data_IF_966164630911
#
_entry.id   IF_966164630911
#
_cell.length_a   1.000
_cell.length_b   1.000
_cell.length_c   1.000
_cell.angle_alpha   90.00
_cell.angle_beta   90.00
_cell.angle_gamma   90.00
#
_symmetry.space_group_name_H-M   'P 1'
#
loop_
_entity.id
_entity.type
_entity.pdbx_description
1 polymer ?
#
# COMPACT_ATOMS: atom_id res chain seq x y z
N UNK A 1 -22.12 0.40 2.37
CA UNK A 1 -20.77 0.38 3.57
C UNK A 1 -19.33 0.69 2.37
N UNK A 2 -19.84 -0.17 1.10
CA UNK A 2 -18.63 -0.10 0.39
C UNK A 2 -18.26 1.14 -0.55
N UNK A 3 -19.56 1.86 -0.95
CA UNK A 3 -19.28 2.75 -1.68
C UNK A 3 -19.05 4.21 -0.97
N UNK A 4 -19.13 4.14 0.69
CA UNK A 4 -18.66 5.45 1.45
C UNK A 4 -17.22 5.49 1.75
N UNK A 5 -16.83 6.90 1.20
CA UNK A 5 -15.08 7.29 1.17
C UNK A 5 -15.05 7.57 2.17
N UNK A 6 -13.87 7.71 2.65
CA UNK A 6 -12.62 8.71 3.45
C UNK A 6 -12.74 10.18 3.18
N UNK A 7 -12.94 10.99 4.47
CA UNK A 7 -13.50 12.37 4.33
C UNK A 7 -11.25 13.07 4.10
N UNK A 8 -11.48 13.45 3.11
CA UNK A 8 -9.60 13.73 2.97
C UNK A 8 -9.75 15.03 3.20
N UNK A 9 -8.94 15.77 3.60
CA UNK A 9 -8.24 16.98 3.42
C UNK A 9 -7.67 17.49 2.30
N UNK A 10 -7.32 18.51 1.98
CA UNK A 10 -6.54 18.88 1.03
C UNK A 10 -5.22 18.56 0.80
N UNK A 11 -4.26 17.55 0.00
CA UNK A 11 -2.98 17.58 0.21
C UNK A 11 -2.04 18.30 0.75
N UNK A 12 -1.81 17.73 1.80
CA UNK A 12 -0.56 18.21 2.67
C UNK A 12 1.52 17.97 2.44
N UNK A 13 1.09 16.72 1.59
CA UNK A 13 2.45 15.87 1.20
C UNK A 13 2.67 15.72 -0.14
N UNK A 14 3.61 15.39 -0.58
CA UNK A 14 3.58 14.86 -2.03
C UNK A 14 2.92 13.17 -2.23
N UNK A 15 2.95 13.01 -1.40
CA UNK A 15 2.39 11.73 -1.68
C UNK A 15 0.47 11.67 -1.57
N UNK A 16 0.21 12.76 -0.69
CA UNK A 16 -1.09 12.74 -0.81
C UNK A 16 -1.43 13.68 -1.77
N UNK A 17 -0.88 14.39 -2.34
CA UNK A 17 -0.65 15.20 -3.96
C UNK A 17 -0.87 13.88 -5.06
N UNK A 18 0.26 13.44 -4.94
CA UNK A 18 0.08 12.03 -6.40
C UNK A 18 -1.19 11.59 -5.95
N UNK A 19 -1.50 10.62 -4.88
CA UNK A 19 -3.02 9.90 -4.73
C UNK A 19 -4.18 10.74 -5.07
N UNK A 20 -4.49 11.98 -4.74
CA UNK A 20 -5.19 12.95 -4.88
C UNK A 20 -5.49 13.72 -6.28
N UNK A 21 -4.11 13.66 -7.66
CA UNK A 21 -4.49 13.72 -8.59
C UNK A 21 -4.68 12.13 -9.42
N UNK A 22 -4.48 11.63 -8.98
CA UNK A 22 -4.96 10.18 -9.75
C UNK A 22 -6.19 9.72 -9.24
N UNK A 23 -6.67 9.98 -8.40
CA UNK A 23 -7.92 9.40 -8.02
C UNK A 23 -8.78 10.39 -8.70
N UNK A 24 -8.66 11.91 -8.49
CA UNK A 24 -9.48 12.57 -9.25
C UNK A 24 -8.74 12.67 -10.98
N UNK A 25 -8.20 12.12 -11.47
CA UNK A 25 -7.92 11.83 -12.89
C UNK A 25 -9.07 10.36 -13.51
N UNK A 26 -8.38 8.96 -12.63
CA UNK A 26 -9.11 8.27 -12.70
C UNK A 26 -10.95 7.69 -12.66
N UNK A 27 -11.18 8.21 -11.65
CA UNK A 27 -12.67 8.39 -11.44
C UNK A 27 -13.78 8.28 -12.19
N UNK A 28 -13.33 9.62 -13.21
CA UNK A 28 -14.16 9.76 -14.47
C UNK A 28 -14.21 9.34 -15.15
N UNK A 29 -12.98 8.47 -15.55
CA UNK A 29 -12.49 7.55 -16.59
C UNK A 29 -13.13 6.09 -16.17
N UNK A 30 -13.32 6.14 -15.28
CA UNK A 30 -14.06 4.57 -14.63
C UNK A 30 -15.69 4.52 -15.23
N UNK A 31 -16.36 5.52 -15.23
CA UNK A 31 -17.27 5.06 -15.76
C UNK A 31 -17.63 5.35 -17.34
N UNK A 32 -17.15 5.44 -18.08
CA UNK A 32 -16.32 5.09 -19.30
C UNK A 32 -16.13 3.39 -19.37
N UNK A 33 -15.79 2.88 -18.30
CA UNK A 33 -15.26 1.59 -18.45
C UNK A 33 -13.45 1.42 -18.84
N UNK A 34 -12.79 2.58 -18.58
CA UNK A 34 -12.10 3.15 -18.81
C UNK A 34 -10.83 2.30 -17.72
N UNK A 35 -10.50 1.67 -17.21
CA UNK A 35 -9.66 1.40 -16.07
C UNK A 35 -9.84 0.09 -15.81
N UNK A 36 -11.40 -0.68 -16.76
CA UNK A 36 -11.13 -1.94 -17.06
C UNK A 36 -10.08 -2.94 -17.15
N UNK A 37 -9.15 -2.66 -18.34
CA UNK A 37 -7.71 -3.46 -18.22
C UNK A 37 -7.27 -3.66 -17.52
N UNK A 38 -6.78 -2.85 -16.57
CA UNK A 38 -5.74 -2.81 -15.28
C UNK A 38 -7.16 -3.31 -13.84
N UNK A 39 -7.99 -3.07 -13.74
CA UNK A 39 -9.22 -3.25 -12.61
C UNK A 39 -9.75 -4.82 -12.73
N UNK A 40 -9.67 -5.51 -13.97
CA UNK A 40 -10.61 -6.57 -14.30
C UNK A 40 -9.58 -7.60 -14.93
N UNK A 41 -8.93 -7.33 -15.65
CA UNK A 41 -8.49 -7.89 -16.78
C UNK A 41 -7.22 -8.74 -16.88
N UNK A 42 -6.40 -7.50 -15.92
CA UNK A 42 -5.09 -8.27 -15.94
C UNK A 42 -5.31 -8.72 -13.69
N UNK A 43 -3.96 -9.70 -13.81
CA UNK A 43 -3.11 -9.93 -12.65
C UNK A 43 -3.05 -8.57 -11.50
N UNK A 44 -3.00 -8.66 -10.58
CA UNK A 44 -3.30 -7.63 -9.54
C UNK A 44 -2.44 -7.88 -7.61
N UNK A 45 -0.73 -7.11 -7.97
CA UNK A 45 -0.86 -5.13 -8.59
C UNK A 45 -0.30 -5.94 -9.79
N UNK A 46 0.57 -5.23 -10.60
CA UNK A 46 0.91 -5.34 -11.84
C UNK A 46 2.37 -5.35 -11.12
N UNK A 47 2.80 -6.35 -11.48
CA UNK A 47 4.12 -6.98 -10.82
C UNK A 47 5.38 -6.69 -11.79
N UNK A 48 4.69 -6.14 -13.17
CA UNK A 48 6.00 -5.81 -14.12
C UNK A 48 5.70 -4.09 -14.12
N UNK A 49 5.17 -3.63 -13.60
CA UNK A 49 5.53 -2.21 -12.94
C UNK A 49 6.43 -1.86 -12.50
N UNK A 50 6.61 -2.85 -11.35
CA UNK A 50 7.52 -2.49 -10.42
C UNK A 50 9.03 -3.11 -10.78
N UNK A 51 8.85 -4.19 -11.40
CA UNK A 51 9.98 -4.75 -12.43
C UNK A 51 10.55 -4.37 -13.57
N UNK A 52 9.49 -3.51 -14.28
CA UNK A 52 9.76 -2.81 -15.57
C UNK A 52 9.22 -1.45 -15.70
N UNK A 53 9.58 -0.32 -14.76
CA UNK A 53 9.20 0.88 -14.66
C UNK A 53 8.89 1.77 -16.20
N UNK A 54 9.82 1.33 -16.37
CA UNK A 54 10.27 2.22 -17.61
C UNK A 54 9.49 1.89 -19.20
N UNK A 55 8.41 0.71 -18.92
CA UNK A 55 8.41 0.21 -20.76
C UNK A 55 7.32 0.88 -20.47
N UNK A 56 6.85 1.95 -21.81
CA UNK A 56 5.61 2.33 -22.54
C UNK A 56 4.65 1.73 -22.42
N UNK A 57 4.71 0.11 -23.29
CA UNK A 57 3.62 -0.70 -23.47
C UNK A 57 2.88 -0.98 -22.01
N UNK A 58 3.78 -0.95 -20.79
CA UNK A 58 3.31 -1.54 -19.36
C UNK A 58 2.75 -0.10 -18.63
N UNK A 59 2.89 0.60 -18.58
CA UNK A 59 2.65 1.91 -18.01
C UNK A 59 1.15 2.11 -18.73
N UNK A 60 1.33 1.83 -20.93
CA UNK A 60 -0.47 1.91 -21.13
C UNK A 60 -1.18 1.13 -20.18
N UNK A 61 -1.27 -0.25 -20.04
CA UNK A 61 -1.41 -1.52 -19.70
C UNK A 61 -1.93 -1.23 -18.23
N UNK A 62 -1.49 -0.99 -17.36
CA UNK A 62 -1.44 -0.98 -15.49
C UNK A 62 -1.22 1.14 -15.38
N UNK A 63 -1.68 1.83 -16.14
CA UNK A 63 -1.02 3.17 -15.18
C UNK A 63 -1.42 3.71 -13.81
N UNK A 64 -2.51 3.22 -12.90
CA UNK A 64 -2.46 3.34 -12.20
C UNK A 64 -1.54 2.74 -10.96
N UNK A 65 -1.10 1.33 -11.43
CA UNK A 65 0.38 0.23 -10.57
C UNK A 65 1.58 1.53 -11.05
N UNK A 66 1.78 1.84 -12.30
CA UNK A 66 2.87 2.42 -12.86
C UNK A 66 2.99 3.88 -11.63
N UNK A 67 1.78 4.52 -11.91
CA UNK A 67 1.76 6.05 -11.34
C UNK A 67 2.26 5.49 -9.91
N UNK A 68 2.04 4.59 -9.21
CA UNK A 68 1.94 4.18 -7.76
C UNK A 68 3.61 3.50 -7.62
N UNK A 69 4.19 3.14 -8.71
CA UNK A 69 5.26 2.85 -8.54
C UNK A 69 6.59 4.14 -8.75
N UNK A 70 6.13 4.77 -9.51
CA UNK A 70 6.99 5.75 -9.96
C UNK A 70 6.91 6.96 -9.34
N UNK A 71 5.67 6.84 -8.74
CA UNK A 71 5.59 8.20 -8.14
C UNK A 71 5.58 7.72 -6.31
N UNK A 72 5.37 6.67 -6.02
CA UNK A 72 5.29 6.09 -4.10
C UNK A 72 6.27 5.73 -3.98
N UNK A 73 6.37 4.10 -4.66
CA UNK A 73 7.70 3.65 -4.19
C UNK A 73 9.21 4.37 -4.29
N UNK A 74 9.09 5.27 -5.51
CA UNK A 74 10.36 5.61 -5.42
C UNK A 74 10.30 6.96 -4.72
N UNK A 75 8.93 7.69 -4.14
CA UNK A 75 9.55 8.43 -2.80
C UNK A 75 9.64 7.96 -1.59
N UNK A 76 9.16 6.65 -1.59
CA UNK A 76 9.20 6.04 -0.22
C UNK A 76 10.03 5.24 0.03
N UNK A 77 11.38 5.54 -0.68
CA UNK A 77 12.75 4.65 -0.64
C UNK A 77 12.81 3.63 0.39
N UNK A 78 11.66 2.78 -0.30
CA UNK A 78 11.67 1.27 0.62
C UNK A 78 12.60 0.45 -0.15
N UNK A 79 13.43 -0.01 0.91
CA UNK A 79 14.54 -0.89 0.90
C UNK A 79 14.61 -2.32 0.05
N UNK A 80 13.54 -2.39 0.24
CA UNK A 80 13.84 -4.44 0.13
C UNK A 80 12.52 -4.52 -1.00
N UNK A 81 12.97 -5.85 -2.23
CA UNK A 81 11.52 -6.12 -2.89
C UNK A 81 10.77 -7.01 -2.00
N UNK A 82 10.64 -7.67 -1.43
CA UNK A 82 9.37 -8.24 -0.83
C UNK A 82 7.98 -6.92 -0.21
N UNK A 83 8.80 -5.81 0.34
CA UNK A 83 8.42 -4.47 1.09
C UNK A 83 7.93 -4.39 -0.32
N UNK A 84 8.78 -3.42 -1.44
CA UNK A 84 8.43 -3.04 -2.54
C UNK A 84 7.29 -3.59 -3.25
N UNK A 85 6.65 -4.75 -3.18
CA UNK A 85 5.93 -5.46 -4.14
C UNK A 85 4.34 -5.60 -3.00
N UNK A 86 4.33 -6.04 -1.34
CA UNK A 86 3.87 -5.54 -0.54
C UNK A 86 3.02 -4.18 -0.53
N UNK A 87 3.96 -3.42 0.02
CA UNK A 87 3.32 -2.09 -0.30
C UNK A 87 2.76 -1.59 -1.61
N UNK A 88 3.27 -2.55 -3.01
CA UNK A 88 2.42 -2.08 -4.09
C UNK A 88 1.08 -2.61 -4.32
N UNK A 89 1.39 -4.11 -3.33
CA UNK A 89 -0.20 -4.42 -3.47
C UNK A 89 -1.31 -3.87 -2.62
N UNK A 90 -0.61 -3.50 -0.91
CA UNK A 90 -1.86 -2.53 -0.46
C UNK A 90 -2.08 -1.16 -1.23
N UNK A 91 -1.44 -0.64 -1.27
CA UNK A 91 -1.10 0.73 -1.75
C UNK A 91 -2.61 0.98 -2.98
N UNK A 92 -1.96 -0.09 -3.89
CA UNK A 92 -2.77 -0.22 -5.30
C UNK A 92 -4.22 -1.02 -4.41
N UNK A 93 -3.92 -1.47 -3.77
CA UNK A 93 -5.58 -1.88 -3.06
C UNK A 93 -6.90 -0.90 -2.49
N UNK A 94 -6.20 0.06 -1.71
CA UNK A 94 -6.57 1.24 -1.05
C UNK A 94 -7.14 2.04 -2.70
N UNK A 95 -6.18 2.30 -2.94
CA UNK A 95 -6.19 3.74 -4.30
C UNK A 95 -7.03 2.52 -5.15
N UNK A 96 -6.83 1.94 -5.57
CA UNK A 96 -8.35 0.65 -6.61
C UNK A 96 -9.70 0.98 -5.69
N UNK A 97 -9.80 0.84 -4.51
CA UNK A 97 -11.19 1.18 -4.06
C UNK A 97 -11.40 2.90 -4.14
N UNK A 98 -10.62 3.52 -3.76
CA UNK A 98 -10.76 4.86 -3.43
C UNK A 98 -11.56 5.64 -5.10
N UNK A 99 -10.98 4.82 -6.41
CA UNK A 99 -11.19 5.38 -7.75
C UNK A 99 -12.36 4.36 -8.13
N UNK A 100 -12.40 3.56 -7.67
CA UNK A 100 -13.74 2.28 -8.30
C UNK A 100 -14.35 2.07 -6.62
N UNK A 101 -15.19 2.24 -6.00
CA UNK A 101 -15.77 1.90 -4.66
C UNK A 101 -16.71 1.10 -5.12
N UNK A 102 -16.47 -0.34 -5.66
CA UNK A 102 -17.88 -0.78 -6.11
C UNK A 102 -17.55 -1.78 -4.77
N UNK A 103 -18.61 -2.66 -4.05
CA UNK A 103 -18.32 -3.97 -3.33
C UNK A 103 -17.17 -4.75 -3.84
N UNK A 104 -17.05 -5.23 -4.74
CA UNK A 104 -15.88 -5.91 -5.31
C UNK A 104 -14.66 -6.03 -4.79
N UNK A 105 -14.59 -4.47 -5.46
CA UNK A 105 -12.78 -4.01 -4.86
C UNK A 105 -13.07 -3.51 -3.65
N UNK A 106 -13.69 -3.14 -2.85
CA UNK A 106 -14.01 -3.38 -0.85
C UNK A 106 -13.74 -4.78 -0.38
N UNK A 107 -14.43 -5.43 -0.99
CA UNK A 107 -14.19 -7.00 -0.76
C UNK A 107 -12.63 -7.41 -0.52
N UNK A 108 -12.21 -7.36 -1.88
CA UNK A 108 -11.05 -7.77 -2.30
C UNK A 108 -9.88 -7.39 -1.51
N UNK A 109 -10.05 -6.39 -0.33
CA UNK A 109 -9.30 -5.41 0.64
C UNK A 109 -9.46 -6.56 1.71
N UNK A 110 -8.60 -6.90 2.51
CA UNK A 110 -8.23 -7.91 4.22
C UNK A 110 -8.84 -6.72 4.58
N UNK A 111 -9.66 -7.18 5.95
CA UNK A 111 -10.45 -6.07 6.60
C UNK A 111 -9.54 -5.19 7.34
N UNK A 112 -8.32 -5.55 7.60
CA UNK A 112 -7.28 -5.20 8.08
C UNK A 112 -7.24 -3.53 7.55
N UNK A 113 -7.65 -3.45 6.64
CA UNK A 113 -7.25 -2.25 5.14
C UNK A 113 -8.40 -1.78 4.94
N UNK A 114 -9.55 -2.23 4.92
CA UNK A 114 -10.78 -1.30 4.70
C UNK A 114 -10.37 -0.07 5.74
N UNK A 115 -11.81 0.53 5.30
CA UNK A 115 -11.79 2.34 6.14
C UNK A 115 -12.49 2.12 7.65
N UNK A 116 -11.51 2.40 8.88
CA UNK A 116 -12.10 2.92 10.09
C UNK A 116 -13.54 3.86 9.93
N UNK A 117 -13.90 3.78 11.25
CA UNK A 117 -14.89 4.99 11.76
C UNK A 117 -14.09 6.18 11.32
N UNK A 118 -13.19 6.42 12.09
CA UNK A 118 -12.44 7.87 12.14
C UNK A 118 -12.30 8.16 10.59
N UNK A 119 -11.96 7.28 9.64
CA UNK A 119 -11.45 7.71 8.37
C UNK A 119 -13.27 8.10 7.77
N UNK A 120 -14.34 7.45 7.87
CA UNK A 120 -15.21 7.78 7.12
C UNK A 120 -16.03 8.98 8.10
N UNK A 121 -15.50 9.37 9.02
CA UNK A 121 -16.03 10.94 10.34
C UNK A 121 -14.98 11.92 9.94
N UNK A 122 -14.04 12.03 10.11
CA UNK A 122 -12.95 12.95 10.58
C UNK A 122 -12.31 12.93 9.51
N UNK A 123 -12.37 14.35 8.89
CA UNK A 123 -11.18 14.99 8.20
C UNK A 123 -9.72 14.82 8.08
N UNK A 124 -8.66 13.72 7.64
CA UNK A 124 -7.68 13.58 7.91
C UNK A 124 -7.17 13.57 6.50
N UNK A 125 -5.38 13.79 6.45
CA UNK A 125 -4.69 13.67 5.47
C UNK A 125 -4.31 11.95 4.49
N UNK A 126 -4.74 11.81 3.08
CA UNK A 126 -4.71 11.18 2.75
C UNK A 126 -3.20 9.88 2.76
N UNK A 127 -2.58 10.15 2.92
CA UNK A 127 -1.37 9.37 3.53
C UNK A 127 -2.07 8.26 4.72
N UNK A 128 -2.57 8.71 5.47
CA UNK A 128 -2.93 8.17 6.64
C UNK A 128 -3.94 6.85 6.36
N UNK A 129 -4.51 7.08 5.22
CA UNK A 129 -5.32 5.44 4.16
C UNK A 129 -4.29 4.67 4.31
N UNK A 130 -2.96 5.33 3.89
CA UNK A 130 -1.93 4.04 3.25
C UNK A 130 -1.27 3.55 4.53
N UNK A 131 -1.52 3.71 5.65
CA UNK A 131 -0.58 3.37 7.11
C UNK A 131 -1.21 1.73 7.45
N UNK A 132 -0.72 1.36 7.51
CA UNK A 132 -1.19 -0.39 7.49
C UNK A 132 -2.12 -0.51 8.67
N UNK A 133 -1.80 -0.29 9.72
CA UNK A 133 -2.57 -0.83 11.19
C UNK A 133 -3.77 -0.22 11.16
N UNK A 134 -5.15 -0.49 11.39
CA UNK A 134 -6.44 -0.08 11.69
C UNK A 134 -6.44 0.82 12.50
N UNK A 135 -5.89 -0.09 14.09
CA UNK A 135 -6.02 1.04 14.75
C UNK A 135 -5.13 2.28 14.92
N UNK A 136 -4.03 2.15 14.79
CA UNK A 136 -2.78 3.50 14.45
C UNK A 136 -3.81 4.52 13.78
N UNK A 137 -4.20 4.00 12.33
CA UNK A 137 -5.18 4.58 11.71
C UNK A 137 -6.50 5.76 12.48
N UNK A 138 -7.20 4.94 13.26
CA UNK A 138 -8.14 5.17 14.00
C UNK A 138 -7.90 6.38 14.92
N UNK A 139 -6.40 5.82 15.42
CA UNK A 139 -5.83 7.20 16.29
C UNK A 139 -5.53 8.08 15.57
N UNK A 140 -4.88 8.31 14.15
CA UNK A 140 -4.43 9.32 13.93
C UNK A 140 -5.07 10.00 13.36
N UNK A 141 -6.28 9.85 12.59
CA UNK A 141 -7.24 10.31 12.26
C UNK A 141 -8.39 11.24 12.85
N UNK A 142 -8.40 11.00 14.17
CA UNK A 142 -8.81 11.88 15.04
C UNK A 142 -8.14 12.98 15.81
N UNK A 143 -6.48 12.80 15.77
CA UNK A 143 -5.76 13.37 16.56
C UNK A 143 -4.62 14.46 15.33
N UNK A 144 -5.30 15.66 15.12
CA UNK A 144 -4.63 16.55 14.18
C UNK A 144 -3.31 16.79 14.45
N UNK A 145 -2.58 16.37 16.15
CA UNK A 145 -1.41 16.72 15.70
C UNK A 145 -0.51 15.59 15.39
N UNK A 146 -1.09 14.18 14.86
CA UNK A 146 -0.49 13.48 13.36
C UNK A 146 -0.35 13.92 12.46
N UNK A 147 -1.19 15.03 11.59
CA UNK A 147 -1.57 15.67 10.60
C UNK A 147 -0.05 16.14 9.72
N UNK A 148 0.74 16.30 10.37
CA UNK A 148 1.38 17.42 9.35
C UNK A 148 2.79 16.08 9.98
N UNK A 149 3.09 15.14 10.57
CA UNK A 149 3.61 14.38 10.99
C UNK A 149 4.63 13.46 9.60
N UNK A 150 3.55 13.38 8.73
CA UNK A 150 4.31 12.55 7.21
C UNK A 150 5.47 12.05 7.26
N UNK A 151 6.76 13.17 6.82
CA UNK A 151 7.94 12.84 7.03
C UNK A 151 8.89 12.45 8.24
N UNK A 152 8.60 13.01 9.28
CA UNK A 152 9.06 12.35 10.74
C UNK A 152 8.50 10.73 10.05
N UNK A 153 7.31 10.14 10.19
CA UNK A 153 6.82 8.98 10.13
C UNK A 153 6.84 7.91 8.72
N UNK A 154 6.93 8.55 8.01
CA UNK A 154 7.98 7.83 6.77
C UNK A 154 9.27 7.59 6.81
N UNK A 155 10.06 9.10 7.82
CA UNK A 155 11.46 8.30 7.99
C UNK A 155 11.49 7.00 9.07
N UNK A 156 11.04 7.11 9.56
CA UNK A 156 10.97 5.68 10.72
C UNK A 156 10.21 4.66 10.38
N UNK A 157 9.41 4.72 9.50
CA UNK A 157 9.18 3.59 8.80
C UNK A 157 10.00 2.53 7.77
N UNK A 158 10.15 3.80 6.73
CA UNK A 158 11.26 3.39 5.99
C UNK A 158 12.56 2.72 6.45
N UNK A 159 13.02 3.49 7.36
CA UNK A 159 14.31 2.88 8.42
C UNK A 159 14.16 0.86 9.20
N UNK A 160 12.51 0.63 9.08
CA UNK A 160 12.80 -0.20 9.72
C UNK A 160 11.47 -1.51 9.52
N UNK A 161 10.68 -0.59 7.79
CA UNK A 161 9.27 -1.63 8.34
C UNK A 161 9.85 -2.93 7.50
N UNK A 162 8.68 -3.94 8.01
CA UNK A 162 9.13 -5.53 7.25
C UNK A 162 7.95 -6.01 7.40
N UNK A 163 8.37 -7.18 6.22
CA UNK A 163 6.52 -8.45 5.92
C UNK A 163 7.29 -9.30 6.56
N UNK A 164 8.73 -9.73 6.98
CA UNK A 164 9.37 -10.44 7.64
C UNK A 164 8.97 -11.64 6.78
N UNK A 165 9.39 -11.64 5.82
CA UNK A 165 9.19 -12.67 4.60
C UNK A 165 10.28 -13.63 4.61
N UNK A 166 10.52 -14.98 5.15
CA UNK A 166 10.72 -15.96 5.34
C UNK A 166 11.56 -16.62 4.43
N UNK A 167 11.07 -16.41 3.01
CA UNK A 167 11.72 -17.57 2.16
C UNK A 167 12.40 -16.92 1.42
N UNK A 168 13.14 -17.57 -0.03
CA UNK A 168 13.74 -16.99 -1.33
C UNK A 168 12.74 -16.06 -2.37
N UNK A 169 13.59 -14.90 -2.84
CA UNK A 169 13.31 -13.75 -3.56
C UNK A 169 11.97 -14.89 -4.13
N UNK A 170 12.64 -15.51 -5.25
CA UNK A 170 12.08 -16.21 -6.27
C UNK A 170 10.55 -17.23 -5.86
N UNK A 171 10.45 -17.16 -4.43
CA UNK A 171 9.11 -17.94 -3.67
C UNK A 171 8.07 -16.92 -3.96
N UNK A 172 8.60 -15.14 -4.26
CA UNK A 172 7.10 -14.56 -4.10
C UNK A 172 6.71 -14.05 -5.79
N UNK A 173 6.86 -14.54 -6.96
CA UNK A 173 6.60 -14.22 -8.13
C UNK A 173 6.78 -15.67 -8.84
N UNK A 174 5.69 -15.98 -9.66
CA UNK A 174 5.50 -16.97 -10.57
C UNK A 174 5.45 -16.31 -12.08
N UNK A 175 5.68 -16.78 -12.93
CA UNK A 175 5.42 -16.91 -14.20
C UNK A 175 3.95 -17.52 -14.80
N UNK A 176 3.00 -17.11 -15.47
CA UNK A 176 1.54 -17.55 -16.23
C UNK A 176 1.62 -17.84 -17.30
N UNK A 177 1.54 -19.32 -17.71
CA UNK A 177 1.47 -20.00 -19.17
C UNK A 177 0.28 -19.28 -19.72
N UNK A 178 -0.24 -18.87 -20.78
CA UNK A 178 -1.11 -18.68 -21.16
C UNK A 178 -1.49 -16.82 -21.55
N UNK A 179 -1.07 -16.24 -20.24
CA UNK A 179 -1.65 -14.86 -20.28
C UNK A 179 -0.39 -13.86 -20.56
N UNK A 180 -0.05 -14.20 -21.79
CA UNK A 180 1.32 -13.20 -22.54
C UNK A 180 2.57 -13.36 -21.41
N UNK A 181 2.83 -14.96 -20.57
CA UNK A 181 4.23 -15.03 -20.08
C UNK A 181 3.74 -13.66 -18.80
N UNK A 182 3.52 -13.11 -18.27
CA UNK A 182 2.56 -12.23 -17.38
C UNK A 182 3.14 -13.10 -16.28
N UNK A 183 4.06 -12.15 -15.40
CA UNK A 183 4.82 -12.59 -14.04
C UNK A 183 3.56 -12.13 -12.83
N UNK A 184 3.40 -13.26 -11.83
CA UNK A 184 2.27 -12.89 -10.68
C UNK A 184 3.14 -12.82 -9.54
N UNK A 185 2.32 -12.87 -8.30
CA UNK A 185 2.69 -12.94 -7.17
C UNK A 185 2.37 -14.50 -6.56
N UNK A 186 3.23 -15.17 -6.31
CA UNK A 186 2.36 -16.53 -5.60
C UNK A 186 1.35 -16.34 -4.41
N UNK A 187 0.65 -17.18 -4.46
CA UNK A 187 -0.35 -17.71 -3.60
C UNK A 187 0.17 -17.89 -2.00
N UNK A 188 1.52 -18.29 -1.94
CA UNK A 188 2.03 -18.32 -0.57
C UNK A 188 2.73 -16.83 -0.13
N UNK A 189 3.35 -16.25 -1.37
CA UNK A 189 3.69 -14.62 -1.14
C UNK A 189 2.19 -13.84 -0.60
N UNK A 190 1.45 -14.08 -1.46
CA UNK A 190 -0.21 -12.82 -1.11
C UNK A 190 -0.81 -13.18 0.31
N UNK A 191 -0.52 -14.45 0.11
CA UNK A 191 -1.01 -14.90 1.93
C UNK A 191 -0.19 -13.83 3.11
N UNK A 192 1.01 -14.42 3.32
CA UNK A 192 1.73 -14.24 4.17
C UNK A 192 1.90 -12.33 3.96
N UNK A 193 1.80 -11.97 2.57
CA UNK A 193 1.43 -10.18 2.92
C UNK A 193 -0.11 -9.17 3.44
N UNK A 194 -0.74 -10.64 3.11
CA UNK A 194 -2.65 -10.31 3.99
C UNK A 194 -2.53 -10.75 5.29
N UNK A 195 -1.45 -11.58 5.86
CA UNK A 195 -1.85 -11.23 7.73
C UNK A 195 -1.08 -10.25 7.96
N UNK A 196 -1.55 -8.86 8.91
CA UNK A 196 -1.10 -8.14 8.79
C UNK A 196 0.06 -9.06 10.39
N UNK A 197 0.04 -9.67 10.83
CA UNK A 197 1.05 -9.91 11.75
C UNK A 197 2.91 -10.43 11.85
N UNK A 198 2.28 -10.44 10.09
CA UNK A 198 3.66 -10.08 9.55
C UNK A 198 4.45 -8.87 9.01
N UNK A 199 3.64 -8.60 9.19
CA UNK A 199 4.23 -6.78 9.32
C UNK A 199 4.50 -5.82 10.91
N UNK A 200 5.50 -5.97 10.26
CA UNK A 200 6.39 -5.14 11.95
C UNK A 200 7.23 -3.48 11.22
N UNK A 201 7.21 -3.24 12.38
CA UNK A 201 8.87 -2.17 12.45
C UNK A 201 9.06 -1.90 13.62
N UNK A 202 10.58 -0.98 13.51
CA UNK A 202 11.50 -1.17 14.77
C UNK A 202 10.85 -0.48 15.75
N UNK A 203 11.63 -0.84 16.87
CA UNK A 203 10.98 0.26 18.22
C UNK A 203 11.26 1.52 18.07
N UNK A 204 12.21 2.28 17.17
CA UNK A 204 11.76 3.69 17.46
C UNK A 204 10.58 4.45 16.84
N UNK A 205 9.55 3.63 16.03
CA UNK A 205 8.08 4.02 16.18
C UNK A 205 7.62 4.25 17.32
N UNK A 206 7.97 3.58 17.97
CA UNK A 206 7.27 3.95 19.61
C UNK A 206 8.21 5.28 20.57
N UNK A 207 9.96 5.09 19.97
CA UNK A 207 10.09 6.44 21.02
C UNK A 207 9.49 7.40 19.95
N UNK A 208 9.74 7.83 18.84
CA UNK A 208 8.73 8.98 18.52
C UNK A 208 7.13 8.98 18.69
N UNK A 209 6.64 7.42 18.71
CA UNK A 209 5.09 8.42 18.23
C UNK A 209 5.02 7.14 19.72
N UNK A 210 5.14 7.32 20.96
CA UNK A 210 4.87 6.78 21.76
C UNK A 210 3.32 6.70 22.29
N UNK A 211 2.55 7.33 21.68
CA UNK A 211 1.34 7.56 21.81
C UNK A 211 0.47 6.31 20.88
N UNK A 212 1.17 6.07 19.94
CA UNK A 212 1.04 4.41 18.49
C UNK A 212 1.23 3.08 19.68
N UNK A 213 2.13 2.97 21.19
CA UNK A 213 2.25 1.77 21.45
C UNK A 213 1.04 0.11 21.45
N UNK A 214 0.20 1.21 21.95
CA UNK A 214 -1.20 0.25 21.94
C UNK A 214 -2.11 0.60 20.67
N UNK A 215 -1.60 0.82 19.78
CA UNK A 215 -2.16 0.52 18.16
C UNK A 215 -2.27 -0.43 17.48
N UNK A 216 -1.59 -1.47 18.18
CA UNK A 216 -1.62 -2.80 17.58
C UNK A 216 -0.37 -3.08 16.32
N UNK A 217 0.06 -2.12 16.46
CA UNK A 217 1.49 -1.83 15.44
C UNK A 217 2.40 -2.85 16.29
N UNK A 218 2.75 -3.80 15.05
CA UNK A 218 3.98 -5.22 15.69
C UNK A 218 5.60 -4.33 15.49
N UNK A 219 6.38 -4.64 16.99
CA UNK A 219 7.56 -4.12 16.62
C UNK A 219 8.06 -5.53 16.18
N UNK A 220 9.87 -5.50 15.69
CA UNK A 220 10.70 -6.20 15.39
C UNK A 220 11.59 -6.74 16.26
N UNK A 221 11.09 -7.82 16.87
CA UNK A 221 12.14 -8.50 17.55
C UNK A 221 13.88 -8.39 17.54
N UNK A 222 14.63 -7.26 18.17
CA UNK A 222 15.69 -7.05 18.26
C UNK A 222 16.63 -8.42 18.24
N UNK A 223 16.28 -9.39 18.03
CA UNK A 223 16.76 -10.81 17.85
C UNK A 223 16.89 -11.73 16.87
N UNK A 224 17.86 -11.85 15.71
CA UNK A 224 18.29 -12.34 15.02
C UNK A 224 18.42 -11.87 13.52
N UNK A 225 19.36 -11.28 13.55
CA UNK A 225 19.87 -11.13 11.57
C UNK A 225 20.39 -12.69 11.16
N UNK A 226 19.65 -13.43 10.27
CA UNK A 226 20.40 -14.79 10.18
C UNK A 226 21.36 -14.05 9.11
N UNK A 227 22.13 -14.66 9.49
CA UNK A 227 24.04 -14.06 8.96
C UNK A 227 23.28 -14.20 7.48
N UNK A 228 23.48 -13.60 6.69
CA UNK A 228 23.86 -13.69 5.28
C UNK A 228 25.16 -13.12 4.86
N UNK A 229 26.12 -13.72 4.99
CA UNK A 229 27.79 -13.08 4.09
C UNK A 229 27.56 -13.22 2.46
N UNK A 230 27.76 -12.07 2.30
CA UNK A 230 28.15 -12.58 0.66
C UNK A 230 29.19 -12.66 -0.06
#
# INVERSE_FOLDING_TARGET
MWSRLPVHTSPLCPLDQVVADLVQARRPYELSGGNIQEFQKRPFPSVQSLLNSENETETEKSPVTTLIVNKIINIMTVPTLPEQLAILWFMGSVIRWLISPTEANYNSMPEWLRPTPAQLECPHPIWMDLFLWPKAREKMCRSPEYHDKIDIMSGVSNESISINWPYQLSDMVMQVNGLGSEIVLTPAFERHMKDLKNWSVGPRMFEVFPGLADTGINIRSTGGVPGWSW
#
